data_IF_486290071738
#
_entry.id   IF_486290071738
#
_cell.length_a   1.000
_cell.length_b   1.000
_cell.length_c   1.000
_cell.angle_alpha   90.00
_cell.angle_beta   90.00
_cell.angle_gamma   90.00
#
_symmetry.space_group_name_H-M   'P 1'
#
loop_
_entity.id
_entity.type
_entity.pdbx_description
1 polymer ?
#
# COMPACT_ATOMS: atom_id res chain seq x y z
N UNK A 1 -8.91 6.92 -10.22
CA UNK A 1 -9.18 7.34 -8.79
C UNK A 1 -7.74 7.90 -8.30
N UNK A 2 -7.93 9.27 -7.52
CA UNK A 2 -6.96 10.26 -7.04
C UNK A 2 -7.59 9.97 -5.62
N UNK A 3 -6.08 9.55 -4.56
CA UNK A 3 -5.70 9.63 -3.18
C UNK A 3 -5.10 11.19 -2.71
N UNK A 4 -5.63 11.94 -2.03
CA UNK A 4 -4.59 12.73 -1.29
C UNK A 4 -4.41 12.59 0.33
N UNK A 5 -3.46 12.54 0.53
CA UNK A 5 -2.43 12.61 1.89
C UNK A 5 -1.69 13.67 2.11
N UNK A 6 -1.52 14.38 2.75
CA UNK A 6 -1.94 15.84 3.26
C UNK A 6 -1.67 17.07 1.57
N UNK A 7 -0.76 17.54 1.22
CA UNK A 7 -1.10 18.46 -0.12
C UNK A 7 -0.58 17.74 -1.35
N UNK A 8 -0.52 16.35 -1.25
CA UNK A 8 0.19 15.28 -2.21
C UNK A 8 -1.00 14.36 -2.88
N UNK A 9 -1.28 14.45 -4.08
CA UNK A 9 -2.43 13.87 -4.73
C UNK A 9 -1.58 12.53 -5.52
N UNK A 10 -2.36 11.43 -5.70
CA UNK A 10 -1.61 10.41 -5.75
C UNK A 10 -3.05 9.28 -6.81
N UNK A 11 -2.70 9.30 -7.86
CA UNK A 11 -3.67 8.67 -8.74
C UNK A 11 -3.35 7.02 -8.13
N UNK A 12 -4.38 6.44 -8.12
CA UNK A 12 -4.30 5.18 -7.87
C UNK A 12 -5.28 3.84 -8.40
N UNK A 13 -4.67 2.91 -8.39
CA UNK A 13 -5.53 1.94 -9.07
C UNK A 13 -6.38 0.86 -7.72
N UNK A 14 -7.89 0.59 -7.58
CA UNK A 14 -8.31 0.25 -6.68
C UNK A 14 -8.40 -1.53 -7.08
N UNK A 15 -8.07 -1.77 -5.81
CA UNK A 15 -7.96 -3.50 -6.12
C UNK A 15 -9.38 -4.17 -4.94
N UNK A 16 -10.27 -4.78 -5.47
CA UNK A 16 -11.41 -4.98 -4.55
C UNK A 16 -12.01 -6.45 -5.02
N UNK A 17 -11.26 -7.36 -5.61
CA UNK A 17 -11.69 -8.79 -5.48
C UNK A 17 -10.73 -9.30 -4.73
N UNK A 18 -10.94 -10.71 -4.55
CA UNK A 18 -10.31 -11.52 -3.88
C UNK A 18 -8.39 -11.84 -4.80
N UNK A 19 -9.00 -12.03 -5.78
CA UNK A 19 -7.82 -12.10 -6.64
C UNK A 19 -7.24 -11.20 -7.01
N UNK A 20 -7.60 -10.38 -7.11
CA UNK A 20 -6.92 -9.15 -7.35
C UNK A 20 -6.32 -8.32 -5.95
N UNK A 21 -6.97 -8.73 -5.17
CA UNK A 21 -5.52 -8.78 -3.51
C UNK A 21 -4.79 -9.09 -3.75
N UNK A 22 -4.72 -10.72 -3.81
CA UNK A 22 -3.68 -11.65 -3.59
C UNK A 22 -2.94 -11.57 -4.56
N UNK A 23 -2.61 -11.13 -5.96
CA UNK A 23 -2.18 -10.72 -6.89
C UNK A 23 -1.62 -9.34 -6.44
N UNK A 24 -1.93 -8.55 -5.95
CA UNK A 24 -1.43 -7.01 -5.55
C UNK A 24 -0.53 -6.57 -6.64
N UNK A 25 1.11 -5.72 -6.55
CA UNK A 25 1.76 -5.25 -6.99
C UNK A 25 2.63 -6.85 -7.99
N UNK A 26 2.39 -7.91 -7.42
CA UNK A 26 2.97 -9.11 -8.20
C UNK A 26 3.21 -8.62 -9.53
N UNK A 27 4.44 -9.00 -10.05
CA UNK A 27 5.10 -8.89 -11.07
C UNK A 27 5.04 -7.40 -12.13
N UNK A 28 4.53 -6.26 -11.07
CA UNK A 28 4.04 -5.15 -11.81
C UNK A 28 4.72 -4.30 -11.54
N UNK A 29 5.06 -3.15 -12.34
CA UNK A 29 5.66 -1.48 -11.98
C UNK A 29 4.20 -0.62 -11.74
N UNK A 30 5.06 0.58 -11.00
CA UNK A 30 3.95 1.47 -11.22
C UNK A 30 4.01 2.89 -12.92
N UNK A 31 3.28 2.06 -13.67
CA UNK A 31 3.19 2.24 -14.72
C UNK A 31 1.99 2.81 -15.36
N UNK A 32 1.58 4.77 -15.13
CA UNK A 32 0.49 5.00 -15.10
C UNK A 32 -0.60 5.00 -13.99
N UNK A 33 0.11 4.84 -13.11
CA UNK A 33 -0.22 4.66 -12.22
C UNK A 33 0.45 5.13 -10.35
N UNK A 34 0.22 6.03 -9.56
CA UNK A 34 1.33 6.00 -8.50
C UNK A 34 1.35 5.49 -6.69
N UNK A 35 0.09 4.58 -7.34
CA UNK A 35 -0.22 4.04 -6.11
C UNK A 35 -1.49 2.19 -6.06
N UNK A 36 -1.48 2.06 -5.51
CA UNK A 36 -2.40 0.58 -5.72
C UNK A 36 -3.21 0.60 -4.18
N UNK A 37 -5.01 1.06 -4.05
CA UNK A 37 -5.56 0.62 -3.05
C UNK A 37 -6.30 -0.26 -2.93
N UNK A 38 -6.04 -1.17 -1.89
CA UNK A 38 -6.71 -2.57 -1.58
C UNK A 38 -8.07 -1.96 -0.51
N UNK A 39 -9.56 -2.78 -1.07
CA UNK A 39 -10.36 -2.29 -0.16
C UNK A 39 -10.79 -3.75 0.65
N UNK A 40 -10.67 -3.76 2.01
CA UNK A 40 -10.94 -4.85 2.98
C UNK A 40 -11.23 -4.68 4.24
N UNK A 41 -11.36 -5.46 4.93
CA UNK A 41 -12.65 -5.43 6.26
C UNK A 41 -11.56 -5.16 7.05
N UNK A 42 -12.38 -4.16 7.87
CA UNK A 42 -11.87 -3.32 8.89
C UNK A 42 -11.22 -4.54 10.00
N UNK A 43 -10.11 -5.34 9.52
CA UNK A 43 -9.62 -6.40 10.85
C UNK A 43 -7.98 -6.30 10.34
N UNK A 44 -7.59 -7.46 11.28
CA UNK A 44 -5.88 -7.13 11.07
C UNK A 44 -5.31 -8.23 9.81
N UNK A 45 -4.50 -7.58 8.54
CA UNK A 45 -4.08 -7.92 7.41
C UNK A 45 -2.32 -8.42 7.59
N UNK A 46 -2.31 -9.09 6.72
CA UNK A 46 -0.76 -9.51 6.87
C UNK A 46 -0.48 -9.40 5.01
N UNK A 47 0.57 -8.97 4.59
CA UNK A 47 0.82 -8.57 3.07
C UNK A 47 2.46 -9.23 2.70
N UNK A 48 3.05 -9.55 1.81
CA UNK A 48 4.29 -10.25 1.77
C UNK A 48 4.58 -9.24 0.46
N UNK A 49 5.85 -9.55 0.08
CA UNK A 49 6.72 -8.72 -1.23
C UNK A 49 7.20 -10.04 -2.02
N UNK A 50 6.31 -10.94 -2.10
CA UNK A 50 6.10 -12.46 -2.68
C UNK A 50 6.32 -12.06 -4.52
N UNK A 51 7.10 -12.17 -4.80
CA UNK A 51 7.23 -12.19 -6.57
C UNK A 51 6.97 -10.40 -7.36
N UNK A 52 6.96 -9.71 -6.03
CA UNK A 52 7.11 -8.31 -6.32
C UNK A 52 8.73 -7.70 -6.73
N UNK A 53 8.18 -7.23 -8.08
CA UNK A 53 9.33 -6.54 -8.79
C UNK A 53 9.84 -4.98 -8.29
N UNK A 54 8.95 -4.44 -7.81
CA UNK A 54 9.55 -3.00 -6.69
C UNK A 54 9.37 -2.99 -5.64
N UNK A 55 10.30 -2.14 -4.99
CA UNK A 55 9.91 -1.96 -3.56
C UNK A 55 8.28 -1.23 -3.51
N UNK A 56 8.26 -1.14 -2.24
CA UNK A 56 6.95 -0.78 -1.81
C UNK A 56 6.96 -0.49 -0.30
N UNK A 57 6.36 0.59 -0.30
CA UNK A 57 5.84 1.23 0.85
C UNK A 57 4.08 0.82 1.27
N UNK A 58 3.99 0.37 2.74
CA UNK A 58 2.88 -0.22 2.82
C UNK A 58 2.36 -0.04 3.89
N UNK A 59 1.42 0.88 3.23
CA UNK A 59 0.79 1.84 4.63
C UNK A 59 -0.80 1.13 5.07
N UNK A 60 -0.82 0.95 5.85
CA UNK A 60 -2.35 0.42 6.60
C UNK A 60 -3.18 1.48 7.45
N UNK A 61 -4.50 1.55 6.59
CA UNK A 61 -5.22 2.35 6.66
C UNK A 61 -6.43 2.22 7.57
N UNK A 62 -6.98 3.00 8.80
CA UNK A 62 -8.17 2.89 9.31
C UNK A 62 -8.70 3.94 9.67
N UNK A 63 -10.75 3.71 9.21
CA UNK A 63 -11.32 5.16 9.16
C UNK A 63 -10.52 5.95 8.88
N UNK A 64 -9.38 6.45 7.06
CA UNK A 64 -8.88 7.31 7.09
C UNK A 64 -8.08 7.88 7.32
N UNK A 65 -7.15 6.85 8.18
CA UNK A 65 -5.97 7.52 9.14
C UNK A 65 -4.77 6.51 9.00
N UNK A 66 -3.80 7.16 8.57
CA UNK A 66 -2.95 5.69 8.35
C UNK A 66 -2.43 5.44 9.91
N UNK A 67 -2.10 4.10 10.02
CA UNK A 67 -2.09 3.52 11.10
C UNK A 67 -0.72 2.95 11.65
N UNK A 68 -0.25 2.21 10.61
CA UNK A 68 1.12 2.11 10.37
C UNK A 68 1.96 2.08 9.28
N UNK A 69 3.12 2.36 8.99
CA UNK A 69 3.19 2.44 7.85
C UNK A 69 4.80 1.49 7.41
N UNK A 70 4.74 0.38 6.62
CA UNK A 70 6.00 -0.10 6.51
C UNK A 70 6.98 0.16 5.37
N UNK A 71 8.08 0.89 5.61
CA UNK A 71 8.93 1.63 4.68
C UNK A 71 9.72 0.89 4.00
N UNK A 72 9.95 0.84 2.68
CA UNK A 72 11.08 0.68 1.68
C UNK A 72 10.76 -1.43 1.58
N UNK A 73 9.70 -1.52 1.86
CA UNK A 73 9.62 -3.36 1.56
C UNK A 73 10.37 -4.07 0.25
N UNK A 74 11.24 -4.83 0.20
CA UNK A 74 11.98 -5.53 -0.05
C UNK A 74 11.80 -6.17 -0.89
N UNK A 75 11.69 -6.61 -2.56
CA UNK A 75 11.05 -7.52 -3.23
C UNK A 75 11.73 -9.05 -2.97
N UNK A 76 11.07 -9.98 -2.54
CA UNK A 76 11.25 -11.70 -2.28
C UNK A 76 10.89 -12.27 -3.20
N UNK A 77 11.55 -13.07 -3.77
CA UNK A 77 11.89 -14.37 -4.49
C UNK A 77 12.12 -15.47 -4.07
N UNK A 78 12.19 -15.68 -2.72
CA UNK A 78 12.54 -16.58 -1.90
C UNK A 78 11.19 -17.78 -1.49
N UNK A 79 11.19 -18.58 -1.04
CA UNK A 79 10.55 -19.69 -0.43
C UNK A 79 9.63 -18.93 0.51
N UNK A 80 10.79 -18.24 1.54
CA UNK A 80 9.58 -17.58 2.91
C UNK A 80 10.23 -16.27 2.32
N UNK A 81 8.97 -15.48 2.39
CA UNK A 81 8.88 -14.10 2.61
C UNK A 81 8.64 -13.09 4.06
N UNK A 82 9.29 -12.12 4.65
CA UNK A 82 8.73 -11.82 5.63
C UNK A 82 7.14 -10.96 5.57
N UNK A 83 6.30 -11.40 6.53
CA UNK A 83 5.10 -10.71 6.48
C UNK A 83 5.01 -9.10 6.77
N UNK A 84 4.14 -8.47 6.59
CA UNK A 84 4.32 -6.85 6.81
C UNK A 84 2.74 -7.15 7.34
N UNK A 85 2.52 -6.45 8.70
CA UNK A 85 1.43 -6.61 9.40
C UNK A 85 0.68 -5.40 9.74
N UNK A 86 -0.75 -5.16 9.81
CA UNK A 86 -0.97 -4.53 10.17
C UNK A 86 -2.69 -4.63 10.27
N UNK A 87 -3.36 -3.26 10.60
CA UNK A 87 -4.78 -3.21 11.26
C UNK A 87 -5.49 -2.29 10.24
N UNK A 88 -6.70 -2.59 9.56
CA UNK A 88 -7.17 -1.66 8.85
C UNK A 88 -8.35 -2.02 7.98
N UNK A 89 -8.99 -1.23 7.12
CA UNK A 89 -10.07 -0.95 6.29
C UNK A 89 -9.29 -1.29 4.94
N UNK A 90 -8.08 -0.35 4.90
CA UNK A 90 -7.45 0.01 3.44
C UNK A 90 -6.29 -0.34 3.78
N UNK A 91 -5.31 -1.04 2.45
CA UNK A 91 -3.98 -0.69 2.05
C UNK A 91 -3.67 -0.16 1.24
N UNK A 92 -2.92 0.90 1.22
CA UNK A 92 -1.76 1.45 0.22
C UNK A 92 -0.48 1.47 0.41
N UNK A 93 -0.19 0.82 -1.57
CA UNK A 93 0.71 0.65 -1.61
C UNK A 93 1.45 1.75 -2.35
N UNK A 94 2.20 2.07 -2.13
CA UNK A 94 3.41 3.45 -3.00
C UNK A 94 4.50 2.48 -3.63
N UNK A 95 5.27 3.21 -4.09
CA UNK A 95 6.76 2.95 -4.60
C UNK A 95 7.50 3.42 -2.84
N UNK A 96 8.53 2.62 -2.72
CA UNK A 96 9.24 2.61 -1.90
C UNK A 96 9.89 3.79 -2.08
N UNK A 97 10.08 4.28 -0.46
CA UNK A 97 10.63 5.76 -0.37
C UNK A 97 9.20 6.92 -0.76
N UNK A 98 8.42 6.71 -1.24
CA UNK A 98 7.08 7.50 -1.46
C UNK A 98 6.85 8.62 -0.16
N UNK A 99 6.84 7.85 1.28
CA UNK A 99 6.22 8.44 2.23
C UNK A 99 7.34 9.15 2.97
N UNK A 100 8.94 8.89 3.11
CA UNK A 100 10.11 9.57 3.37
C UNK A 100 10.09 11.16 2.41
N UNK A 101 9.83 10.81 1.07
CA UNK A 101 10.24 11.99 0.14
C UNK A 101 8.67 13.32 0.44
N UNK A 102 7.61 12.66 0.17
CA UNK A 102 6.38 13.45 1.02
C UNK A 102 6.46 13.74 2.41
N UNK A 103 7.10 13.26 3.25
CA UNK A 103 6.90 13.50 4.91
C UNK A 103 5.64 12.85 5.03
N UNK A 104 4.91 11.32 4.50
CA UNK A 104 3.87 11.03 5.25
C UNK A 104 4.45 10.01 6.25
N UNK A 105 3.28 10.67 7.14
CA UNK A 105 3.96 9.93 8.85
C UNK A 105 2.23 8.87 9.27
N UNK A 106 2.76 7.85 10.29
CA UNK A 106 1.81 7.40 10.81
C UNK A 106 1.02 8.65 11.53
N UNK A 107 -0.58 8.32 11.59
CA UNK A 107 -1.81 8.79 12.06
C UNK A 107 -1.95 10.27 10.90
N UNK A 108 -1.86 10.35 9.73
CA UNK A 108 -1.79 11.09 8.85
C UNK A 108 -3.31 10.65 7.82
N UNK A 109 -3.86 11.60 7.60
CA UNK A 109 -5.24 11.14 7.32
C UNK A 109 -5.35 11.06 5.65
N UNK A 110 -6.16 10.41 4.74
CA UNK A 110 -5.93 10.66 3.63
C UNK A 110 -7.64 10.92 3.51
N UNK A 111 -7.73 11.37 2.27
CA UNK A 111 -8.84 11.76 1.08
C UNK A 111 -9.22 11.38 0.03
N UNK A 112 -10.31 10.72 0.23
CA UNK A 112 -10.51 10.24 -1.83
C UNK A 112 -10.97 11.05 -1.94
N UNK A 113 -10.92 11.59 -3.50
CA UNK A 113 -11.32 12.25 -4.08
C UNK A 113 -12.30 11.51 -5.08
#
# INVERSE_FOLDING_TARGET
>A
MKLKINDNIFDIKSVLTTKDIQNGMMGKKFDNFDGMLFFMKNEPHSFWMKNCIVHLDILFIEDNTIVKIHHNCKPCFEENCESYEGYGNLVLELPGGTCKKYNIKDYDEIVLI
#
